data_IF_659243250831
#
_entry.id   IF_659243250831
#
_cell.length_a   1.000
_cell.length_b   1.000
_cell.length_c   1.000
_cell.angle_alpha   90.00
_cell.angle_beta   90.00
_cell.angle_gamma   90.00
#
_symmetry.space_group_name_H-M   'P 1'
#
loop_
_entity.id
_entity.type
_entity.pdbx_description
1 polymer ?
#
# COMPACT_ATOMS: atom_id res chain seq x y z
N UNK A 1 -9.92 -7.76 -15.80
CA UNK A 1 -8.89 -7.53 -14.90
C UNK A 1 -7.82 -6.87 -15.51
N UNK A 2 -8.00 -6.51 -16.74
CA UNK A 2 -7.23 -5.08 -17.19
C UNK A 2 -7.08 -3.82 -15.97
N UNK A 3 -8.11 -3.32 -16.18
CA UNK A 3 -8.09 -2.13 -15.16
C UNK A 3 -7.31 -2.61 -13.52
N UNK A 4 -7.87 -3.08 -13.25
CA UNK A 4 -6.90 -3.80 -11.81
C UNK A 4 -5.91 -4.01 -11.69
N UNK A 5 -5.17 -4.37 -12.52
CA UNK A 5 -3.60 -4.35 -13.09
C UNK A 5 -3.28 -3.33 -13.42
N UNK A 6 -3.99 -2.32 -13.90
CA UNK A 6 -3.32 -0.87 -13.93
C UNK A 6 -3.56 -0.42 -13.25
N UNK A 7 -4.29 0.16 -12.07
CA UNK A 7 -4.47 0.42 -10.81
C UNK A 7 -2.81 -0.34 -9.82
N UNK A 8 -2.87 -1.58 -9.90
CA UNK A 8 -1.89 -1.89 -8.98
C UNK A 8 -0.38 -1.14 -9.69
N UNK A 9 -0.38 -1.48 -11.08
CA UNK A 9 1.06 -0.56 -11.25
C UNK A 9 1.39 0.49 -10.90
N UNK A 10 -0.10 1.57 -11.18
CA UNK A 10 -0.33 3.32 -10.90
C UNK A 10 -0.11 2.82 -9.00
N UNK A 11 -0.41 1.74 -8.11
CA UNK A 11 -0.16 2.16 -6.54
C UNK A 11 1.39 1.64 -6.84
N UNK A 12 2.07 0.66 -7.36
CA UNK A 12 3.63 0.21 -7.01
C UNK A 12 4.20 1.62 -7.50
N UNK A 13 3.75 2.34 -8.74
CA UNK A 13 4.67 3.72 -8.95
C UNK A 13 4.87 4.82 -8.24
N UNK A 14 3.37 4.96 -7.45
CA UNK A 14 3.14 6.25 -6.49
C UNK A 14 3.64 5.66 -5.16
N UNK A 15 3.54 4.59 -4.99
CA UNK A 15 4.13 3.68 -3.45
C UNK A 15 6.04 4.13 -3.70
N UNK A 16 6.55 3.43 -4.77
CA UNK A 16 8.12 3.72 -4.80
C UNK A 16 8.56 5.36 -4.93
N UNK A 17 7.50 6.33 -5.76
CA UNK A 17 7.56 8.02 -5.45
C UNK A 17 7.95 8.27 -4.01
N UNK A 18 6.87 8.08 -3.27
CA UNK A 18 6.03 8.80 -2.43
C UNK A 18 7.58 7.59 -0.80
N UNK A 19 7.69 6.43 -1.23
CA UNK A 19 8.79 6.26 -0.50
C UNK A 19 10.16 6.72 -0.44
N UNK A 20 10.46 6.77 -2.22
CA UNK A 20 11.70 7.69 -1.97
C UNK A 20 11.99 8.98 -1.85
N UNK A 21 11.33 10.03 -2.07
CA UNK A 21 10.94 10.93 -1.25
C UNK A 21 11.39 11.28 0.25
N UNK A 22 10.57 10.31 0.99
CA UNK A 22 10.57 9.94 2.16
C UNK A 22 12.26 9.73 2.86
N UNK A 23 12.65 8.75 2.15
CA UNK A 23 14.00 8.29 2.23
C UNK A 23 14.95 9.67 2.11
N UNK A 24 15.07 10.39 0.72
CA UNK A 24 15.46 11.68 0.48
C UNK A 24 15.24 12.52 1.88
N UNK A 25 14.25 12.91 2.07
CA UNK A 25 13.74 13.62 3.60
C UNK A 25 14.71 13.20 4.52
N UNK A 26 14.77 11.89 4.82
CA UNK A 26 15.12 11.52 6.08
C UNK A 26 17.05 11.73 6.02
N UNK A 27 17.38 10.90 5.26
CA UNK A 27 18.84 11.68 4.70
C UNK A 27 19.04 12.54 4.81
N UNK A 28 18.44 13.83 4.42
CA UNK A 28 18.61 15.72 4.29
C UNK A 28 18.93 15.59 5.95
N UNK A 29 17.61 15.24 6.82
CA UNK A 29 17.67 16.15 7.98
C UNK A 29 18.37 14.69 8.63
N UNK A 30 18.93 13.96 8.92
CA UNK A 30 19.64 13.12 9.63
C UNK A 30 21.19 13.50 9.36
N UNK A 31 21.64 13.37 8.21
CA UNK A 31 23.17 13.44 7.64
C UNK A 31 23.64 14.97 7.47
N UNK A 32 22.52 15.68 6.77
CA UNK A 32 23.35 17.29 6.21
C UNK A 32 22.95 17.84 7.83
N UNK A 33 21.79 17.95 8.22
CA UNK A 33 20.91 18.71 9.28
C UNK A 33 21.90 18.43 10.80
N UNK A 34 22.48 17.21 11.04
CA UNK A 34 22.86 16.82 12.20
C UNK A 34 21.31 16.92 13.21
N UNK A 35 20.56 16.65 13.06
CA UNK A 35 18.88 16.83 13.60
C UNK A 35 18.87 15.34 14.48
N UNK A 36 18.29 16.19 15.87
CA UNK A 36 18.63 14.80 17.42
C UNK A 36 17.09 14.37 16.58
N UNK A 37 17.31 12.94 17.19
CA UNK A 37 16.19 11.94 16.51
C UNK A 37 14.79 12.08 17.64
N UNK A 38 14.05 12.78 17.19
CA UNK A 38 12.68 13.22 17.30
C UNK A 38 11.60 11.90 17.07
N UNK A 39 10.47 12.29 17.67
CA UNK A 39 9.25 11.29 17.47
C UNK A 39 9.15 11.30 16.32
N UNK A 40 9.44 12.10 15.68
CA UNK A 40 8.68 12.56 14.29
C UNK A 40 9.71 11.86 13.11
N UNK A 41 10.53 11.45 13.21
CA UNK A 41 11.88 11.05 12.67
C UNK A 41 11.55 9.66 12.72
N UNK A 42 11.27 9.26 13.51
CA UNK A 42 11.11 7.82 14.14
C UNK A 42 10.31 7.33 13.21
N UNK A 43 8.88 8.09 13.23
CA UNK A 43 7.94 7.78 12.20
C UNK A 43 7.94 7.83 10.58
N UNK A 44 9.03 8.73 10.27
CA UNK A 44 9.64 8.89 8.95
C UNK A 44 10.33 7.63 8.64
N UNK A 45 10.82 7.40 9.45
CA UNK A 45 12.31 5.94 9.19
C UNK A 45 11.07 4.87 9.27
N UNK A 46 10.08 4.43 9.86
CA UNK A 46 9.00 3.49 9.65
C UNK A 46 8.48 3.43 8.43
N UNK A 47 7.90 5.22 8.13
CA UNK A 47 7.55 4.94 6.87
C UNK A 47 8.29 4.52 5.23
N UNK A 48 9.86 4.78 5.95
CA UNK A 48 10.66 4.21 4.64
C UNK A 48 10.82 2.53 4.52
N UNK A 49 11.00 1.82 5.85
CA UNK A 49 11.07 0.42 6.28
C UNK A 49 9.54 -0.29 5.45
N UNK A 50 8.53 0.18 5.87
CA UNK A 50 7.42 0.01 5.48
C UNK A 50 6.75 0.13 3.91
N UNK A 51 7.16 0.69 3.73
CA UNK A 51 7.46 1.56 2.05
C UNK A 51 8.12 0.51 0.88
N UNK A 52 9.31 0.17 1.98
CA UNK A 52 10.40 -0.75 0.98
C UNK A 52 9.83 -2.29 1.42
N UNK A 53 9.23 -2.62 2.12
CA UNK A 53 8.46 -3.84 2.45
C UNK A 53 7.03 -3.91 1.62
N UNK A 54 5.80 -3.24 1.52
CA UNK A 54 4.98 -2.64 0.45
C UNK A 54 5.06 -2.81 -1.23
N UNK A 55 6.59 -2.18 -1.24
CA UNK A 55 7.11 -2.60 -2.70
C UNK A 55 7.40 -4.04 -3.32
N UNK A 56 7.81 -4.62 -2.09
CA UNK A 56 8.08 -5.94 -2.33
C UNK A 56 6.60 -6.97 -2.03
N UNK A 57 5.80 -6.47 -1.51
CA UNK A 57 4.54 -7.06 -1.40
C UNK A 57 3.85 -6.82 -2.95
N UNK A 58 3.77 -5.81 -3.55
CA UNK A 58 3.10 -5.33 -4.62
C UNK A 58 3.87 -6.13 -5.68
N UNK A 59 5.11 -6.25 -5.84
CA UNK A 59 6.11 -7.42 -6.86
C UNK A 59 5.56 -8.81 -6.59
N UNK A 60 5.33 -9.35 -4.96
CA UNK A 60 4.97 -10.81 -4.81
C UNK A 60 3.26 -11.12 -5.45
N UNK A 61 2.68 -9.95 -5.10
CA UNK A 61 1.83 -10.11 -5.11
C UNK A 61 0.73 -9.65 -6.92
N UNK A 62 1.67 -9.09 -7.40
CA UNK A 62 1.36 -8.79 -9.28
C UNK A 62 1.51 -10.05 -9.80
N UNK A 63 1.99 -11.45 -9.67
CA UNK A 63 1.67 -12.59 -10.23
C UNK A 63 0.00 -13.14 -9.69
N UNK A 64 -1.05 -12.72 -8.63
CA UNK A 64 -2.26 -13.07 -8.97
C UNK A 64 -3.31 -12.02 -10.00
N UNK A 65 -2.57 -11.04 -10.68
CA UNK A 65 -3.38 -10.53 -11.24
C UNK A 65 -2.89 -10.67 -12.80
N UNK A 66 -1.87 -11.56 -13.09
CA UNK A 66 -1.31 -12.55 -14.58
C UNK A 66 -2.36 -13.40 -14.41
N UNK A 67 -3.04 -13.94 -15.46
CA UNK A 67 -3.74 -14.62 -16.13
C UNK A 67 -4.14 -16.47 -15.88
N UNK A 68 -2.44 -16.87 -15.55
CA UNK A 68 -2.09 -18.10 -15.00
C UNK A 68 -2.85 -18.16 -13.67
N UNK A 69 -3.49 -19.23 -13.62
CA UNK A 69 -3.63 -20.12 -12.57
C UNK A 69 -2.88 -20.58 -11.83
N UNK A 70 -2.00 -19.59 -10.91
CA UNK A 70 -1.21 -20.51 -9.98
C UNK A 70 -1.91 -20.38 -8.56
N UNK A 71 -2.45 -21.14 -7.94
CA UNK A 71 -2.58 -21.92 -6.45
C UNK A 71 -2.20 -21.66 -5.26
N UNK A 72 -0.66 -21.05 -5.68
CA UNK A 72 0.08 -20.52 -4.29
C UNK A 72 -0.36 -19.07 -3.51
N UNK A 73 -1.11 -19.53 -3.11
CA UNK A 73 -1.53 -18.64 -2.01
C UNK A 73 -0.26 -17.78 -0.82
N UNK A 74 -0.56 -16.59 -1.31
CA UNK A 74 0.70 -15.49 -0.26
C UNK A 74 0.14 -16.47 0.94
N UNK A 75 1.04 -17.06 1.41
CA UNK A 75 1.06 -16.92 3.07
C UNK A 75 2.39 -16.36 3.97
N UNK A 76 2.34 -15.32 3.14
CA UNK A 76 3.57 -14.22 3.80
C UNK A 76 2.31 -13.26 4.50
N UNK A 77 1.54 -13.25 5.81
CA UNK A 77 1.15 -12.95 6.32
C UNK A 77 1.70 -11.33 6.87
N UNK A 78 3.07 -11.41 6.70
CA UNK A 78 4.04 -10.46 7.26
C UNK A 78 3.88 -9.29 6.43
N UNK A 79 3.77 -9.86 5.07
CA UNK A 79 3.86 -8.54 4.04
C UNK A 79 2.24 -7.77 3.75
N UNK A 80 1.16 -8.72 3.93
CA UNK A 80 -0.30 -8.01 4.27
C UNK A 80 -0.04 -6.83 5.62
N UNK A 81 0.51 -7.36 6.20
CA UNK A 81 0.66 -6.65 7.79
C UNK A 81 1.39 -5.16 7.17
N UNK A 82 2.45 -5.65 6.89
CA UNK A 82 3.26 -4.45 6.64
C UNK A 82 2.96 -3.21 5.44
N UNK A 83 2.20 -3.53 4.81
CA UNK A 83 1.43 -2.86 3.34
C UNK A 83 0.20 -2.04 4.25
N UNK A 84 -0.53 -2.74 5.20
CA UNK A 84 -1.31 -2.40 5.91
C UNK A 84 -0.40 -1.05 6.78
N UNK A 85 0.57 -1.37 7.30
CA UNK A 85 0.96 -0.45 8.32
C UNK A 85 1.49 0.84 7.51
N UNK A 86 1.85 0.57 5.84
CA UNK A 86 2.17 1.84 5.30
C UNK A 86 1.06 2.58 4.96
N UNK A 87 0.19 1.99 4.59
CA UNK A 87 -0.89 2.75 4.34
C UNK A 87 -1.55 3.44 5.44
N UNK A 88 -1.61 3.01 6.48
CA UNK A 88 -1.39 3.60 7.61
C UNK A 88 -0.99 4.99 7.93
N UNK A 89 0.40 4.93 7.92
CA UNK A 89 1.27 5.81 7.93
C UNK A 89 1.36 6.59 7.11
N UNK A 90 0.83 6.35 5.84
CA UNK A 90 0.53 7.60 4.82
C UNK A 90 -0.69 8.64 5.18
N UNK A 91 -1.49 7.33 5.68
CA UNK A 91 -2.83 8.40 5.88
C UNK A 91 -2.54 9.33 7.33
N UNK A 92 -1.56 8.75 8.42
CA UNK A 92 -1.43 9.44 9.20
C UNK A 92 -0.70 10.37 8.97
N UNK A 93 0.32 10.84 8.09
CA UNK A 93 0.90 11.67 7.99
C UNK A 93 0.81 12.75 6.93
N UNK A 94 -0.04 12.12 5.84
CA UNK A 94 -0.51 13.62 5.00
C UNK A 94 -1.79 14.23 6.07
N UNK A 95 -2.14 13.66 7.29
CA UNK A 95 -3.32 14.46 7.80
C UNK A 95 -2.56 15.11 8.96
N UNK A 96 -1.30 14.96 9.42
CA UNK A 96 -0.64 15.20 10.48
C UNK A 96 0.10 16.54 9.52
N UNK A 97 0.37 16.56 8.81
CA UNK A 97 1.04 17.42 8.05
C UNK A 97 -0.19 18.32 7.91
N UNK A 98 -1.24 18.12 6.87
CA UNK A 98 -2.14 18.98 6.98
C UNK A 98 -3.05 19.81 7.78
N UNK A 99 -2.80 19.39 9.02
CA UNK A 99 -3.49 19.87 10.44
C UNK A 99 -1.94 20.88 10.68
N UNK A 100 -0.87 20.25 10.22
CA UNK A 100 0.11 21.83 11.29
C UNK A 100 0.07 22.83 10.18
N UNK A 101 -0.17 22.56 8.68
CA UNK A 101 -0.35 23.82 7.51
C UNK A 101 -2.09 24.44 8.00
N UNK A 102 -2.68 24.05 8.77
CA UNK A 102 -3.55 24.37 9.05
C UNK A 102 -3.44 25.20 10.54
N UNK A 103 -2.70 24.83 11.17
CA UNK A 103 -2.74 25.90 12.41
C UNK A 103 -1.84 27.31 11.92
N UNK A 104 -1.01 27.08 11.35
CA UNK A 104 -0.07 28.05 10.49
C UNK A 104 -0.53 28.58 9.92
N UNK A 105 -1.91 28.72 9.28
CA UNK A 105 -2.34 29.49 8.14
C UNK A 105 -3.50 30.12 8.88
N UNK A 106 -3.01 30.44 10.48
CA UNK A 106 -4.42 31.29 10.70
C UNK A 106 -3.72 32.92 10.90
N UNK A 107 -2.89 33.11 9.69
CA UNK A 107 -2.40 34.39 9.36
C UNK A 107 -3.25 34.95 8.25
N UNK A 108 -3.58 36.34 7.84
CA UNK A 108 -4.24 36.93 6.89
C UNK A 108 -3.99 36.65 5.32
N UNK A 109 -3.41 36.10 4.89
CA UNK A 109 -2.70 35.57 3.66
C UNK A 109 -2.32 34.32 3.27
N UNK A 110 -3.13 33.54 2.74
CA UNK A 110 -2.70 32.06 2.23
C UNK A 110 -1.99 32.38 1.21
N UNK A 111 -0.77 31.91 1.50
CA UNK A 111 0.09 32.03 -0.10
C UNK A 111 -0.19 30.94 -0.83
N UNK A 112 -0.29 30.95 -2.45
CA UNK A 112 -0.48 29.67 -3.10
C UNK A 112 0.17 28.49 -2.88
N UNK A 113 1.61 28.30 -2.71
CA UNK A 113 2.27 27.36 -1.80
C UNK A 113 1.41 26.78 -1.09
N UNK A 114 0.85 27.20 -0.13
CA UNK A 114 0.11 26.09 1.20
C UNK A 114 -1.39 25.57 0.52
N UNK A 115 -1.77 25.57 -0.61
CA UNK A 115 -2.51 25.29 -1.63
C UNK A 115 -1.63 24.02 -2.45
N UNK A 116 -0.81 23.85 -3.16
CA UNK A 116 0.18 23.29 -3.51
C UNK A 116 0.14 21.90 -2.18
N UNK A 117 0.82 22.32 -1.04
CA UNK A 117 1.33 21.50 -0.44
C UNK A 117 -0.34 21.05 0.15
N UNK A 118 -1.48 21.29 0.34
CA UNK A 118 -2.61 20.50 0.56
C UNK A 118 -2.96 19.57 -0.60
N UNK A 119 -2.73 19.92 -1.92
CA UNK A 119 -3.11 18.98 -2.49
C UNK A 119 -2.03 17.59 -2.84
N UNK A 120 -0.92 18.42 -2.50
CA UNK A 120 0.28 16.91 -2.56
C UNK A 120 -0.44 15.86 -1.14
N UNK A 121 -0.39 16.61 0.18
CA UNK A 121 -0.80 15.64 0.82
C UNK A 121 -2.37 15.15 0.92
N UNK A 122 -3.26 15.68 0.27
CA UNK A 122 -4.72 14.95 -0.22
C UNK A 122 -4.45 13.97 -0.93
N UNK A 123 -3.12 13.92 -1.66
CA UNK A 123 -2.51 12.64 -3.02
C UNK A 123 -2.08 11.76 -1.78
N UNK A 124 -1.31 11.92 -1.02
CA UNK A 124 -0.84 10.87 -0.25
C UNK A 124 -1.83 10.41 0.56
N UNK A 125 -2.82 10.75 0.85
CA UNK A 125 -4.10 10.57 1.59
C UNK A 125 -4.74 9.61 1.05
N UNK A 126 -5.09 9.59 -0.03
CA UNK A 126 -6.18 9.13 -1.32
C UNK A 126 -5.15 7.60 -1.51
N UNK A 127 -3.46 7.82 -1.74
CA UNK A 127 -2.92 6.96 -1.88
C UNK A 127 -3.10 5.88 -0.62
N UNK A 128 -2.88 6.23 0.53
CA UNK A 128 -3.22 5.15 1.53
C UNK A 128 -4.63 4.36 1.21
N UNK A 129 -5.42 5.52 1.55
CA UNK A 129 -7.14 4.39 0.84
C UNK A 129 -7.10 3.57 0.21
N UNK A 130 -6.70 4.07 -1.27
CA UNK A 130 -6.28 3.01 -2.11
C UNK A 130 -5.66 1.47 -1.77
N UNK A 131 -4.67 1.86 -1.55
CA UNK A 131 -3.85 0.42 -0.60
C UNK A 131 -4.41 0.28 0.27
N UNK A 132 -5.23 0.21 1.12
CA UNK A 132 -6.31 -0.56 2.32
C UNK A 132 -7.49 -1.12 1.16
N UNK A 133 -8.07 -0.26 0.01
CA UNK A 133 -8.61 -1.00 -0.57
C UNK A 133 -8.56 -2.25 -1.68
N UNK A 134 -7.36 -2.05 -2.02
CA UNK A 134 -6.62 -3.43 -2.92
C UNK A 134 -6.65 -4.37 -2.46
N UNK A 135 -5.84 -3.93 -0.79
CA UNK A 135 -5.71 -5.40 0.04
C UNK A 135 -6.56 -5.84 0.36
N UNK A 136 -8.12 -5.35 0.35
CA UNK A 136 -9.21 -5.98 0.92
C UNK A 136 -9.42 -6.71 -0.53
N UNK A 137 -9.54 -5.96 -1.44
CA UNK A 137 -10.26 -6.93 -2.83
C UNK A 137 -9.17 -7.76 -2.96
N UNK A 138 -7.89 -8.06 -2.69
CA UNK A 138 -7.17 -9.03 -2.97
C UNK A 138 -7.28 -10.09 -1.87
N UNK A 139 -7.37 -9.80 -0.71
CA UNK A 139 -7.69 -10.86 -0.20
C UNK A 139 -9.03 -11.83 -0.31
N UNK A 140 -9.96 -11.00 -0.61
CA UNK A 140 -11.59 -11.41 -1.15
C UNK A 140 -11.41 -12.41 -2.61
N UNK A 141 -10.20 -12.40 -3.14
CA UNK A 141 -10.04 -12.35 -4.59
C UNK A 141 -9.27 -13.71 -4.12
N UNK A 142 -8.41 -13.81 -3.53
CA UNK A 142 -7.59 -14.90 -2.69
C UNK A 142 -8.95 -15.97 -2.13
N UNK A 143 -9.43 -15.38 -1.55
CA UNK A 143 -10.06 -16.74 -0.49
C UNK A 143 -11.29 -16.98 -1.45
N UNK A 144 -12.04 -16.61 -2.49
CA UNK A 144 -12.95 -16.87 -3.21
C UNK A 144 -12.23 -17.97 -4.36
N UNK A 145 -10.90 -17.78 -5.04
CA UNK A 145 -10.30 -18.99 -5.39
C UNK A 145 -9.90 -20.08 -4.63
N UNK A 146 -9.71 -19.69 -3.65
CA UNK A 146 -9.37 -21.27 -2.42
C UNK A 146 -10.93 -21.55 -2.56
N UNK A 147 -12.16 -21.10 -2.49
CA UNK A 147 -13.69 -21.66 -2.51
C UNK A 147 -13.14 -22.48 -3.58
N UNK A 148 -13.43 -22.00 -4.67
CA UNK A 148 -13.44 -22.45 -5.88
C UNK A 148 -12.71 -23.75 -6.28
N UNK A 149 -11.67 -23.69 -5.84
CA UNK A 149 -10.33 -24.74 -6.50
C UNK A 149 -11.11 -26.45 -5.27
N UNK A 150 -11.75 -25.82 -3.87
CA UNK A 150 -12.09 -26.78 -2.75
C UNK A 150 -12.99 -27.60 -3.67
N UNK A 151 -14.45 -26.77 -4.04
CA UNK A 151 -15.17 -27.06 -4.62
C UNK A 151 -15.22 -27.83 -6.18
N UNK A 152 -14.22 -27.41 -7.19
CA UNK A 152 -13.80 -28.34 -8.35
C UNK A 152 -12.68 -29.61 -7.96
N UNK A 153 -12.29 -29.37 -6.54
CA UNK A 153 -11.51 -30.66 -6.31
C UNK A 153 -12.51 -31.71 -5.49
N UNK A 154 -13.89 -31.40 -4.59
CA UNK A 154 -14.65 -32.26 -4.61
C UNK A 154 -15.63 -32.60 -5.98
N UNK A 155 -15.78 -31.45 -6.88
CA UNK A 155 -16.54 -32.10 -8.12
C UNK A 155 -15.31 -33.39 -8.91
N UNK A 156 -14.12 -33.06 -8.42
CA UNK A 156 -13.40 -33.56 -9.57
C UNK A 156 -13.56 -35.44 -8.83
N UNK A 157 -13.58 -35.65 -7.56
CA UNK A 157 -13.87 -37.13 -6.77
C UNK A 157 -14.94 -37.53 -6.98
N UNK A 158 -16.28 -36.91 -7.56
CA UNK A 158 -17.22 -37.12 -7.40
C UNK A 158 -17.20 -37.66 -8.77
N UNK A 159 -16.90 -37.07 -9.62
CA UNK A 159 -16.64 -37.36 -11.49
C UNK A 159 -16.53 -38.78 -11.58
N UNK A 160 -15.17 -39.29 -11.15
CA UNK A 160 -14.56 -40.64 -10.65
C UNK A 160 -15.16 -41.64 -10.31
N UNK A 161 -16.37 -41.29 -9.41
CA UNK A 161 -17.31 -42.52 -8.51
C UNK A 161 -18.31 -42.80 -9.41
N UNK A 162 -18.82 -41.97 -10.78
CA UNK A 162 -20.16 -41.89 -11.50
C UNK A 162 -19.53 -42.82 -12.77
N UNK A 163 -18.04 -43.15 -13.06
CA UNK A 163 -17.41 -44.01 -13.90
C UNK A 163 -16.94 -44.67 -13.64
N UNK A 164 -16.82 -45.56 -12.37
CA UNK A 164 -16.58 -46.89 -11.89
C UNK A 164 -17.48 -47.88 -11.51
N UNK A 165 -18.65 -47.66 -11.62
CA UNK A 165 -20.03 -48.02 -11.69
C UNK A 165 -20.53 -48.67 -12.97
#
# INVERSE_FOLDING_TARGET
>A
MKLRRILKIILLICSFVVTGIMVVAVYSLLVNNNTPLNFGMYVNMLICITGILSITYHFKTFKFYKKEKHNKILKDTSLWVSNIIYALLLIYISSRISYSFYKMNKGDTIDSEFYIMYLFCFFVFLLGIFLIIEERWLYKSIKNSETQSHLNGIDNIKGHLDDDL
#
